data_IF_577283442978
#
_entry.id   IF_577283442978
#
_cell.length_a   1.000
_cell.length_b   1.000
_cell.length_c   1.000
_cell.angle_alpha   90.00
_cell.angle_beta   90.00
_cell.angle_gamma   90.00
#
_symmetry.space_group_name_H-M   'P 1'
#
loop_
_entity.id
_entity.type
_entity.pdbx_description
1 polymer ?
#
# COMPACT_ATOMS: atom_id res chain seq x y z
N UNK A 1 -12.82 -8.92 20.67
CA UNK A 1 -13.52 -9.96 21.09
C UNK A 1 -12.78 -11.72 20.99
N UNK A 2 -11.69 -11.88 20.37
CA UNK A 2 -10.47 -12.51 20.00
C UNK A 2 -9.79 -13.40 21.37
N UNK A 3 -9.75 -12.46 22.30
CA UNK A 3 -8.57 -12.96 23.62
C UNK A 3 -9.53 -13.44 24.21
N UNK A 4 -10.98 -13.91 24.31
CA UNK A 4 -11.35 -14.85 24.99
C UNK A 4 -11.34 -16.10 24.69
N UNK A 5 -11.33 -16.49 23.11
CA UNK A 5 -11.58 -17.83 22.46
C UNK A 5 -10.11 -18.25 22.69
N UNK A 6 -9.36 -17.67 22.51
CA UNK A 6 -7.48 -17.94 22.58
C UNK A 6 -7.17 -18.42 24.12
N UNK A 7 -7.59 -17.83 25.38
CA UNK A 7 -8.02 -18.17 26.42
C UNK A 7 -8.35 -19.26 27.32
N UNK A 8 -10.07 -19.51 26.50
CA UNK A 8 -10.47 -21.01 26.22
C UNK A 8 -9.96 -21.99 25.79
N UNK A 9 -9.22 -21.90 24.52
CA UNK A 9 -8.73 -23.54 24.17
C UNK A 9 -7.63 -23.24 25.08
N UNK A 10 -6.51 -22.53 25.44
CA UNK A 10 -5.70 -22.57 26.51
C UNK A 10 -5.46 -22.84 27.41
N UNK A 11 -7.13 -22.68 28.32
CA UNK A 11 -7.37 -23.22 29.35
C UNK A 11 -7.98 -24.70 29.34
N UNK A 12 -8.55 -24.95 28.57
CA UNK A 12 -9.40 -26.22 27.86
C UNK A 12 -7.89 -27.46 27.71
N UNK A 13 -6.86 -26.71 27.05
CA UNK A 13 -5.30 -27.93 27.03
C UNK A 13 -4.90 -27.98 27.67
N UNK A 14 -5.18 -27.19 29.30
CA UNK A 14 -4.53 -27.20 30.57
C UNK A 14 -5.17 -28.58 31.18
N UNK A 15 -6.79 -28.00 31.08
CA UNK A 15 -7.54 -29.11 31.73
C UNK A 15 -7.36 -30.59 31.25
N UNK A 16 -7.56 -30.49 30.07
CA UNK A 16 -7.41 -31.89 29.85
C UNK A 16 -5.64 -32.48 29.98
N UNK A 17 -4.59 -31.94 30.02
CA UNK A 17 -3.79 -32.21 30.11
C UNK A 17 -3.67 -33.17 31.81
N UNK A 18 -4.40 -32.11 32.48
CA UNK A 18 -4.52 -32.57 34.11
C UNK A 18 -5.41 -33.58 34.32
N UNK A 19 -6.35 -33.71 33.31
CA UNK A 19 -6.80 -34.98 33.56
C UNK A 19 -6.22 -36.48 33.21
N UNK A 20 -5.14 -36.25 32.15
CA UNK A 20 -4.29 -37.75 31.46
C UNK A 20 -3.22 -37.89 33.06
N UNK A 21 -3.75 -37.55 34.31
CA UNK A 21 -2.42 -38.11 35.03
C UNK A 21 -2.68 -39.26 34.95
N UNK A 22 -1.30 -40.27 35.30
CA UNK A 22 -0.92 -41.40 35.31
C UNK A 22 -0.41 -42.19 36.17
N UNK A 23 0.40 -41.67 36.48
CA UNK A 23 1.18 -42.50 37.87
C UNK A 23 0.70 -41.16 39.05
N UNK A 24 0.35 -41.36 40.34
CA UNK A 24 0.37 -40.86 41.54
C UNK A 24 1.63 -39.86 41.49
N UNK A 25 1.38 -38.63 41.59
CA UNK A 25 2.55 -37.65 41.84
C UNK A 25 2.34 -36.39 42.60
N UNK A 26 2.70 -36.18 43.46
CA UNK A 26 2.75 -34.96 43.84
C UNK A 26 2.78 -33.22 43.34
N UNK A 27 1.58 -32.27 43.21
CA UNK A 27 1.74 -31.07 42.88
C UNK A 27 1.71 -31.45 41.03
N UNK A 28 0.97 -32.57 40.91
CA UNK A 28 1.06 -32.70 39.38
C UNK A 28 0.58 -31.71 38.54
N UNK A 29 -1.00 -30.78 38.74
CA UNK A 29 -1.24 -30.15 38.50
C UNK A 29 -0.69 -28.91 38.22
N UNK A 30 0.32 -28.45 39.13
CA UNK A 30 1.07 -27.24 38.84
C UNK A 30 2.64 -27.56 38.10
N UNK A 31 3.00 -28.22 38.09
CA UNK A 31 4.28 -29.24 36.74
C UNK A 31 3.84 -29.52 35.61
N UNK A 32 2.03 -29.74 35.47
CA UNK A 32 1.65 -29.52 34.15
C UNK A 32 1.59 -27.95 33.58
N UNK A 33 1.31 -27.24 34.68
CA UNK A 33 1.18 -25.67 33.86
C UNK A 33 2.41 -25.13 33.78
N UNK A 34 3.38 -25.65 34.85
CA UNK A 34 5.00 -25.36 34.84
C UNK A 34 5.79 -25.81 33.50
N UNK A 35 5.16 -27.17 32.66
CA UNK A 35 6.23 -27.88 31.52
C UNK A 35 5.25 -26.98 30.57
N UNK A 36 4.02 -26.34 30.68
CA UNK A 36 3.07 -26.13 29.55
C UNK A 36 3.77 -24.28 29.27
N UNK A 37 4.31 -23.94 30.69
CA UNK A 37 4.50 -21.87 30.66
C UNK A 37 6.18 -22.37 29.86
N UNK A 38 6.82 -23.53 30.27
CA UNK A 38 7.94 -23.33 29.94
C UNK A 38 8.58 -23.84 28.54
N UNK A 39 7.25 -24.42 27.56
CA UNK A 39 6.67 -24.54 26.11
C UNK A 39 6.81 -23.20 25.72
N UNK A 40 6.04 -22.32 26.09
CA UNK A 40 5.05 -20.81 25.23
C UNK A 40 6.65 -19.74 25.76
N UNK A 41 7.35 -19.64 26.88
CA UNK A 41 8.28 -19.11 27.00
C UNK A 41 9.51 -18.40 25.86
N UNK A 42 9.02 -17.08 25.68
CA UNK A 42 10.01 -16.70 24.35
C UNK A 42 11.17 -16.06 25.32
N UNK A 43 12.23 -15.92 24.07
CA UNK A 43 13.05 -14.64 24.04
C UNK A 43 12.84 -14.14 23.05
N UNK A 44 12.73 -12.68 22.98
CA UNK A 44 12.14 -11.24 21.83
C UNK A 44 13.91 -10.95 21.67
N UNK A 45 14.40 -11.40 20.07
CA UNK A 45 15.38 -10.62 19.54
C UNK A 45 15.06 -9.74 18.77
N UNK A 46 14.40 -8.41 19.34
CA UNK A 46 13.86 -7.39 17.88
C UNK A 46 12.60 -8.17 17.22
N UNK A 47 13.33 -8.41 15.90
CA UNK A 47 12.25 -8.89 14.88
C UNK A 47 11.87 -10.60 14.84
N UNK A 48 13.04 -10.61 15.89
CA UNK A 48 12.65 -12.34 16.00
C UNK A 48 12.42 -12.96 17.39
N UNK A 49 11.17 -14.17 17.08
CA UNK A 49 11.30 -14.49 19.17
C UNK A 49 12.01 -15.98 18.63
N UNK A 50 12.61 -16.53 19.91
CA UNK A 50 13.11 -17.63 20.17
C UNK A 50 12.44 -18.24 21.11
N UNK A 51 12.06 -19.91 21.06
CA UNK A 51 11.55 -20.59 21.90
C UNK A 51 12.12 -21.18 23.56
N UNK A 52 13.12 -19.93 23.63
CA UNK A 52 14.17 -20.21 24.72
C UNK A 52 13.67 -21.05 25.72
N UNK A 53 11.84 -21.11 26.48
CA UNK A 53 11.75 -21.90 27.37
C UNK A 53 11.50 -23.45 26.79
N UNK A 54 11.47 -23.85 25.36
CA UNK A 54 11.25 -25.12 25.25
C UNK A 54 12.93 -25.52 25.16
N UNK A 55 13.95 -24.87 24.71
CA UNK A 55 15.42 -25.31 24.29
C UNK A 55 16.02 -25.88 26.00
N UNK A 56 15.13 -24.88 27.20
CA UNK A 56 15.26 -24.92 28.54
C UNK A 56 14.73 -25.97 28.76
N UNK A 57 13.61 -26.74 28.55
CA UNK A 57 12.98 -28.14 28.71
C UNK A 57 13.95 -28.94 27.55
N UNK A 58 14.08 -29.25 26.73
CA UNK A 58 14.84 -29.89 26.33
C UNK A 58 16.37 -30.37 27.01
N UNK A 59 17.39 -29.36 27.31
CA UNK A 59 18.46 -28.99 27.90
C UNK A 59 18.28 -29.95 29.72
N UNK A 60 17.35 -29.53 29.76
CA UNK A 60 17.56 -29.11 31.82
C UNK A 60 16.36 -29.62 31.91
N UNK A 61 15.37 -29.92 31.59
CA UNK A 61 14.13 -30.84 32.45
C UNK A 61 13.95 -32.21 31.45
N UNK A 62 14.06 -33.10 32.40
CA UNK A 62 13.69 -34.35 31.68
C UNK A 62 12.73 -35.04 32.89
N UNK A 63 11.31 -35.40 32.38
CA UNK A 63 10.98 -36.00 33.80
C UNK A 63 10.65 -37.45 33.79
N UNK A 64 10.87 -38.04 35.05
CA UNK A 64 10.65 -39.40 35.37
C UNK A 64 9.23 -39.94 35.44
N UNK A 65 8.57 -39.39 36.06
CA UNK A 65 7.03 -39.81 36.54
C UNK A 65 6.42 -38.65 35.37
N UNK A 66 5.43 -39.71 34.83
CA UNK A 66 4.05 -39.29 34.02
C UNK A 66 4.37 -38.22 32.90
N UNK A 67 5.84 -39.12 32.48
CA UNK A 67 7.07 -38.26 31.09
C UNK A 67 6.14 -37.79 29.90
N UNK A 68 5.48 -38.89 29.10
CA UNK A 68 4.14 -38.33 28.30
C UNK A 68 3.74 -37.31 28.36
N UNK A 69 2.55 -37.36 29.60
CA UNK A 69 1.81 -35.94 29.83
C UNK A 69 2.55 -34.51 29.84
N UNK A 70 3.84 -34.74 30.40
CA UNK A 70 4.99 -33.51 30.40
C UNK A 70 5.30 -33.22 29.49
N UNK A 71 5.58 -34.31 29.09
CA UNK A 71 6.32 -34.12 27.22
C UNK A 71 5.37 -32.93 26.25
N UNK A 72 3.94 -33.76 26.24
CA UNK A 72 2.84 -32.97 25.55
C UNK A 72 2.56 -31.88 26.40
N UNK A 73 2.80 -31.32 27.58
CA UNK A 73 2.17 -30.24 28.31
C UNK A 73 3.41 -28.84 27.30
N UNK A 74 4.37 -29.81 27.83
CA UNK A 74 5.85 -28.77 26.69
C UNK A 74 5.89 -28.32 25.64
N UNK A 75 5.02 -29.30 24.38
CA UNK A 75 4.85 -29.40 23.00
C UNK A 75 3.75 -28.40 22.91
N UNK A 76 3.05 -28.62 23.99
CA UNK A 76 1.38 -27.63 23.13
C UNK A 76 1.86 -26.30 23.90
N UNK A 77 2.67 -26.36 24.82
CA UNK A 77 3.28 -25.11 24.82
C UNK A 77 4.23 -24.37 23.96
N UNK A 78 5.10 -24.84 23.30
CA UNK A 78 5.51 -24.73 22.32
C UNK A 78 4.68 -24.14 20.99
N UNK A 79 3.47 -25.11 20.64
CA UNK A 79 2.82 -25.20 19.52
C UNK A 79 1.86 -23.80 19.74
N UNK A 80 1.68 -22.96 21.28
CA UNK A 80 1.12 -21.87 21.87
C UNK A 80 1.87 -20.51 21.42
N UNK A 81 3.54 -20.89 21.78
CA UNK A 81 4.43 -19.99 21.29
C UNK A 81 4.22 -19.47 19.46
N UNK A 82 4.23 -20.72 18.98
CA UNK A 82 4.46 -20.73 17.24
C UNK A 82 3.23 -20.18 16.63
N UNK A 83 2.08 -20.26 17.58
CA UNK A 83 0.87 -19.92 16.79
C UNK A 83 0.79 -18.07 17.27
N UNK A 84 1.53 -17.77 18.46
CA UNK A 84 1.27 -16.40 18.65
C UNK A 84 2.55 -15.81 18.18
N UNK A 85 3.69 -16.18 17.75
CA UNK A 85 4.56 -15.20 17.43
C UNK A 85 4.81 -15.06 16.06
N UNK A 86 4.24 -15.96 15.61
CA UNK A 86 4.08 -16.21 13.60
C UNK A 86 2.72 -16.41 13.41
N UNK A 87 2.29 -17.59 13.44
CA UNK A 87 1.03 -17.88 12.86
C UNK A 87 -0.46 -16.66 12.66
N UNK A 88 -0.47 -15.91 14.04
CA UNK A 88 -1.42 -15.35 14.15
C UNK A 88 -1.17 -13.75 13.20
N UNK A 89 0.26 -12.99 13.87
CA UNK A 89 0.38 -11.99 13.44
C UNK A 89 0.54 -12.26 11.86
N UNK A 90 0.96 -13.46 11.06
CA UNK A 90 1.12 -13.73 9.58
C UNK A 90 -0.56 -13.65 9.49
N UNK A 91 -1.51 -14.02 9.56
CA UNK A 91 -2.85 -14.34 9.78
C UNK A 91 -3.28 -12.88 9.86
N UNK A 92 -3.22 -12.57 10.94
CA UNK A 92 -3.40 -10.79 10.88
C UNK A 92 -3.43 -10.10 9.41
N UNK A 93 -2.08 -9.93 9.45
CA UNK A 93 -1.27 -9.37 8.42
C UNK A 93 -2.14 -9.74 6.50
N UNK A 94 -2.06 -10.68 6.89
CA UNK A 94 -3.02 -11.36 5.43
C UNK A 94 -4.17 -11.03 5.46
N UNK A 95 -5.08 -10.49 6.61
CA UNK A 95 -6.51 -10.64 6.44
C UNK A 95 -6.63 -8.71 5.99
N UNK A 96 -5.90 -8.16 6.96
CA UNK A 96 -5.58 -6.54 6.32
C UNK A 96 -5.16 -5.87 5.22
N UNK A 97 -4.19 -6.99 4.76
CA UNK A 97 -3.62 -6.31 3.42
C UNK A 97 -4.42 -7.29 2.30
N UNK A 98 -5.53 -7.61 2.64
CA UNK A 98 -6.57 -8.07 1.46
C UNK A 98 -6.78 -7.32 0.99
N UNK A 99 -6.67 -7.47 -0.89
CA UNK A 99 -7.21 -6.41 -1.66
C UNK A 99 -8.48 -6.30 -1.53
N UNK A 100 -9.33 -5.14 -1.42
CA UNK A 100 -10.52 -4.64 -1.84
C UNK A 100 -10.95 -4.25 -3.24
N UNK A 101 -11.80 -4.92 -3.81
CA UNK A 101 -12.21 -5.41 -5.13
C UNK A 101 -13.77 -4.29 -5.41
N UNK A 102 -13.48 -3.41 -6.53
CA UNK A 102 -14.30 -2.55 -6.72
C UNK A 102 -14.53 -2.71 -8.53
N UNK A 103 -15.62 -3.22 -8.49
CA UNK A 103 -16.37 -3.53 -9.92
C UNK A 103 -16.41 -2.23 -10.70
N UNK A 104 -15.87 -2.08 -11.39
CA UNK A 104 -16.29 -0.75 -12.79
C UNK A 104 -15.67 -1.03 -13.96
N UNK A 105 -16.21 -0.86 -14.77
CA UNK A 105 -15.46 -0.87 -16.57
C UNK A 105 -14.51 0.42 -16.37
N UNK A 106 -13.92 0.42 -16.78
CA UNK A 106 -13.52 2.00 -17.37
C UNK A 106 -13.64 2.17 -19.13
N UNK A 107 -14.13 3.62 -19.41
CA UNK A 107 -13.87 3.59 -20.71
C UNK A 107 -12.83 4.72 -21.12
N UNK A 108 -12.35 4.93 -21.95
CA UNK A 108 -11.37 5.56 -23.22
C UNK A 108 -11.20 7.20 -21.96
N UNK A 109 -9.66 6.72 -21.68
CA UNK A 109 -9.04 8.18 -21.09
C UNK A 109 -10.27 9.38 -21.47
N UNK A 110 -10.22 9.65 -22.74
CA UNK A 110 -10.86 11.27 -23.32
C UNK A 110 -12.02 10.94 -23.08
N UNK A 111 -13.09 10.25 -21.94
CA UNK A 111 -14.47 10.06 -21.73
C UNK A 111 -14.48 9.89 -20.55
N UNK A 112 -13.08 9.79 -19.56
CA UNK A 112 -13.28 9.47 -18.07
C UNK A 112 -13.06 10.89 -17.26
N UNK A 113 -14.11 10.64 -16.51
CA UNK A 113 -14.40 11.58 -15.41
C UNK A 113 -13.76 11.33 -14.12
N UNK A 114 -12.15 11.51 -13.73
CA UNK A 114 -11.28 11.32 -12.93
C UNK A 114 -12.00 11.47 -11.35
N UNK A 115 -12.72 12.97 -11.62
CA UNK A 115 -13.59 13.08 -10.25
C UNK A 115 -14.59 11.99 -9.72
N UNK A 116 -15.08 11.54 -10.42
CA UNK A 116 -16.50 10.43 -10.22
C UNK A 116 -15.09 8.94 -10.26
N UNK A 117 -13.99 8.92 -10.68
CA UNK A 117 -13.23 7.50 -9.96
C UNK A 117 -13.02 7.55 -9.16
N UNK A 118 -11.82 8.74 -8.46
CA UNK A 118 -11.70 8.52 -7.00
C UNK A 118 -13.07 9.00 -5.83
N UNK A 119 -14.11 9.27 -6.24
CA UNK A 119 -15.74 9.83 -5.44
C UNK A 119 -15.90 8.30 -5.69
N UNK A 120 -16.08 7.54 -6.47
CA UNK A 120 -16.09 5.68 -6.55
C UNK A 120 -15.40 5.19 -5.26
N UNK A 121 -13.73 5.42 -5.65
CA UNK A 121 -12.81 4.43 -5.19
C UNK A 121 -13.21 5.14 -3.27
N UNK A 122 -13.35 6.02 -2.83
CA UNK A 122 -12.70 6.82 -1.57
C UNK A 122 -14.51 6.32 -1.18
N UNK A 123 -15.58 6.32 -1.47
CA UNK A 123 -17.21 5.68 -1.03
C UNK A 123 -16.90 4.17 -0.42
N UNK A 124 -16.48 3.31 -1.54
CA UNK A 124 -16.37 1.95 -1.24
C UNK A 124 -15.03 1.58 -0.14
N UNK A 125 -14.09 2.65 -0.16
CA UNK A 125 -13.49 2.73 1.46
C UNK A 125 -13.87 3.30 2.84
N UNK A 126 -15.15 4.18 2.26
CA UNK A 126 -15.30 4.84 4.07
C UNK A 126 -14.38 6.30 3.88
N UNK A 127 -14.01 6.45 2.95
CA UNK A 127 -12.76 7.65 3.01
C UNK A 127 -13.44 9.24 3.04
N UNK A 128 -15.06 9.36 2.60
CA UNK A 128 -15.60 10.33 2.33
C UNK A 128 -15.49 12.00 3.68
N UNK A 129 -15.23 11.56 4.56
CA UNK A 129 -15.30 11.98 5.53
C UNK A 129 -13.93 12.49 5.96
N UNK A 130 -12.66 11.53 5.40
CA UNK A 130 -11.20 11.76 5.56
C UNK A 130 -10.88 12.67 4.96
N UNK A 131 -9.36 13.94 5.49
CA UNK A 131 -8.85 14.04 4.71
C UNK A 131 -7.93 13.66 4.19
N UNK A 132 -7.78 12.78 2.98
CA UNK A 132 -6.73 11.64 2.26
C UNK A 132 -6.10 12.79 1.45
N UNK A 133 -4.61 12.39 1.53
CA UNK A 133 -3.77 12.99 0.71
C UNK A 133 -3.21 12.34 -0.82
N UNK A 134 -3.19 12.64 -1.83
CA UNK A 134 -2.58 12.19 -3.05
C UNK A 134 -0.98 12.24 -3.22
N UNK A 135 -0.38 10.90 -3.20
CA UNK A 135 1.24 10.66 -2.78
C UNK A 135 1.25 10.40 -4.47
N UNK A 136 0.61 9.25 -5.32
CA UNK A 136 1.21 9.17 -6.70
C UNK A 136 -0.07 9.23 -7.65
N UNK A 137 0.03 9.69 -8.35
CA UNK A 137 -0.70 9.33 -9.92
C UNK A 137 -0.20 8.88 -11.00
N UNK A 138 -0.77 7.72 -11.84
CA UNK A 138 0.03 7.28 -12.94
C UNK A 138 -1.12 6.85 -13.57
N UNK A 139 -1.51 7.35 -14.81
CA UNK A 139 -2.40 6.54 -15.97
C UNK A 139 -1.42 6.69 -17.12
N UNK A 140 -1.27 5.36 -18.19
CA UNK A 140 -0.68 5.71 -19.27
C UNK A 140 -1.53 5.11 -20.51
N UNK A 141 -1.79 5.39 -21.73
CA UNK A 141 -3.22 5.15 -22.48
C UNK A 141 -2.30 4.91 -23.79
N UNK A 142 -2.92 4.65 -24.59
CA UNK A 142 -2.82 4.61 -26.24
C UNK A 142 -3.28 5.97 -26.60
N UNK A 143 -3.26 6.11 -28.68
CA UNK A 143 -3.59 7.26 -28.76
C UNK A 143 -5.06 7.42 -29.37
N UNK A 144 -5.86 6.14 -29.37
CA UNK A 144 -6.98 5.88 -29.59
C UNK A 144 -7.81 6.27 -28.38
N UNK A 145 -7.75 6.22 -26.94
CA UNK A 145 -7.35 6.61 -25.51
C UNK A 145 -7.64 5.72 -24.71
N UNK A 146 -7.35 4.49 -25.22
CA UNK A 146 -7.09 3.17 -24.43
C UNK A 146 -6.37 3.42 -23.07
N UNK A 147 -6.64 2.73 -22.08
CA UNK A 147 -6.02 3.12 -21.58
C UNK A 147 -5.29 1.43 -20.83
N UNK A 148 -3.79 1.81 -20.60
CA UNK A 148 -3.12 0.43 -20.32
C UNK A 148 -2.79 0.59 -19.08
N UNK A 149 -2.48 1.41 -17.95
CA UNK A 149 -2.25 1.35 -17.00
C UNK A 149 -2.90 2.50 -16.01
N UNK A 150 -3.40 2.32 -14.64
CA UNK A 150 -3.92 3.20 -14.27
C UNK A 150 -3.64 2.76 -12.31
N UNK A 151 -2.76 3.60 -11.91
CA UNK A 151 -2.91 3.96 -10.30
C UNK A 151 -2.86 4.91 -9.78
N UNK A 152 -2.84 4.99 -8.42
CA UNK A 152 -2.45 5.84 -7.41
C UNK A 152 -2.74 5.82 -6.34
N UNK A 153 -2.18 6.46 -5.41
CA UNK A 153 -1.63 6.28 -3.99
C UNK A 153 -2.17 7.16 -3.05
N UNK A 154 -3.06 6.97 -2.10
CA UNK A 154 -3.72 7.95 -1.31
C UNK A 154 -3.16 7.38 0.40
N UNK A 155 -2.88 8.29 1.02
CA UNK A 155 -2.41 9.04 2.24
C UNK A 155 -3.29 9.24 3.27
N UNK A 156 -3.98 8.03 4.15
CA UNK A 156 -4.97 9.18 5.26
C UNK A 156 -4.08 8.81 6.82
N UNK A 157 -4.38 9.77 7.77
CA UNK A 157 -3.90 9.94 8.83
C UNK A 157 -5.08 10.38 9.72
N UNK A 158 -4.98 9.01 10.72
CA UNK A 158 -6.19 9.15 11.93
C UNK A 158 -5.44 9.77 13.17
N UNK A 159 -4.35 10.22 13.13
CA UNK A 159 -3.70 10.76 14.16
C UNK A 159 -2.43 10.51 14.89
N UNK A 160 -2.43 9.45 14.44
CA UNK A 160 -1.84 8.07 15.46
C UNK A 160 -0.55 7.86 14.06
N UNK A 161 -1.77 6.89 13.26
CA UNK A 161 -0.79 6.01 12.23
C UNK A 161 -1.20 6.78 10.85
N UNK A 162 -0.32 6.30 10.00
CA UNK A 162 -0.71 7.02 8.40
C UNK A 162 -1.23 5.30 8.14
N UNK A 163 -2.26 5.65 7.06
CA UNK A 163 -2.60 4.57 6.57
C UNK A 163 -2.56 5.00 4.61
N UNK A 164 -1.78 4.04 4.24
CA UNK A 164 -1.46 4.03 2.90
C UNK A 164 -2.54 3.33 1.71
N UNK A 165 -3.32 3.40 0.97
CA UNK A 165 -4.41 2.49 0.39
C UNK A 165 -3.43 3.20 -1.41
N UNK A 166 -3.09 1.91 -1.46
CA UNK A 166 -2.90 1.77 -3.34
C UNK A 166 -4.05 1.23 -3.92
N UNK A 167 -4.10 1.98 -5.17
CA UNK A 167 -5.24 2.18 -5.90
C UNK A 167 -4.97 1.64 -7.20
N UNK A 168 -5.07 0.29 -7.93
CA UNK A 168 -4.38 -0.06 -9.15
C UNK A 168 -6.21 -0.54 -10.04
N UNK A 169 -6.40 -0.17 -11.40
CA UNK A 169 -6.70 -0.94 -11.98
C UNK A 169 -6.43 -2.08 -12.78
N UNK A 170 -7.25 -3.41 -12.56
CA UNK A 170 -6.85 -4.72 -13.50
C UNK A 170 -7.79 -4.64 -14.52
N UNK A 171 -7.08 -4.52 -15.49
CA UNK A 171 -8.00 -4.49 -17.02
C UNK A 171 -8.64 -6.01 -17.20
N UNK A 172 -7.76 -6.72 -17.14
CA UNK A 172 -8.10 -8.15 -17.20
C UNK A 172 -9.28 -8.87 -16.30
N UNK A 173 -9.86 -7.72 -15.48
CA UNK A 173 -11.41 -7.95 -14.43
C UNK A 173 -11.96 -7.45 -14.45
N UNK A 174 -11.91 -5.68 -15.35
CA UNK A 174 -12.91 -4.83 -14.74
C UNK A 174 -13.08 -4.12 -13.17
N UNK A 175 -11.74 -4.31 -12.90
CA UNK A 175 -11.73 -3.88 -11.26
C UNK A 175 -10.82 -3.02 -10.90
N UNK A 176 -11.03 -2.34 -9.70
CA UNK A 176 -9.83 -1.70 -9.64
C UNK A 176 -10.13 -2.36 -8.30
N UNK A 177 -8.40 -2.85 -7.60
CA UNK A 177 -8.03 -3.48 -6.81
C UNK A 177 -7.32 -2.07 -5.81
N UNK A 178 -7.89 -2.14 -4.55
CA UNK A 178 -6.91 -1.48 -3.37
C UNK A 178 -6.43 -2.60 -2.29
N UNK A 179 -4.95 -1.92 -2.16
CA UNK A 179 -4.38 -2.50 -1.04
C UNK A 179 -4.11 -1.39 0.08
N UNK A 180 -4.40 -2.26 1.32
CA UNK A 180 -3.99 -1.42 2.78
C UNK A 180 -3.11 -1.61 3.38
N UNK A 181 -2.31 -0.62 3.46
CA UNK A 181 -1.35 -0.89 4.81
C UNK A 181 -1.00 0.04 5.47
N UNK A 182 -1.04 -0.05 6.85
CA UNK A 182 0.16 0.83 7.80
C UNK A 182 0.99 1.16 7.92
N UNK A 183 1.69 2.18 8.31
CA UNK A 183 3.13 3.04 8.69
C UNK A 183 3.12 3.92 9.67
N UNK A 184 3.96 3.33 10.00
CA UNK A 184 4.42 4.45 11.59
C UNK A 184 4.78 6.09 11.02
N UNK A 185 5.41 6.54 9.92
CA UNK A 185 6.14 7.55 9.94
C UNK A 185 5.72 7.98 8.18
N UNK A 186 5.18 9.35 7.70
CA UNK A 186 5.57 9.49 6.75
C UNK A 186 5.79 11.07 6.29
N UNK A 187 7.39 11.17 6.28
CA UNK A 187 7.83 12.56 6.62
C UNK A 187 7.48 13.36 5.84
N UNK A 188 6.62 13.50 4.53
CA UNK A 188 6.09 14.44 3.40
C UNK A 188 4.54 14.63 3.38
N UNK A 189 4.06 13.60 4.47
CA UNK A 189 2.28 14.10 4.54
C UNK A 189 1.79 15.42 4.44
N UNK A 190 2.48 16.46 5.38
CA UNK A 190 2.10 17.89 5.02
C UNK A 190 2.48 18.78 4.15
N UNK A 191 3.52 18.16 2.74
CA UNK A 191 3.83 18.37 1.50
C UNK A 191 2.90 17.81 0.47
N UNK A 192 2.20 17.04 0.78
CA UNK A 192 1.17 16.55 0.12
C UNK A 192 0.09 17.63 -0.12
N UNK A 193 -0.73 17.40 -1.45
CA UNK A 193 -2.30 17.14 -2.00
C UNK A 193 -3.15 17.10 -1.53
N UNK A 194 -4.06 17.70 -0.56
CA UNK A 194 -5.79 16.54 -1.08
C UNK A 194 -6.04 16.42 -1.93
N UNK A 195 -6.57 15.05 -1.99
CA UNK A 195 -6.65 14.15 -3.16
C UNK A 195 -7.89 14.75 -3.54
N UNK A 196 -9.29 15.52 -2.64
CA UNK A 196 -9.98 15.21 -3.98
C UNK A 196 -9.72 16.65 -4.79
N UNK A 197 -8.91 17.69 -4.50
CA UNK A 197 -8.89 18.99 -5.08
C UNK A 197 -7.94 18.56 -6.08
N UNK A 198 -6.80 17.32 -6.01
CA UNK A 198 -6.22 17.17 -7.14
C UNK A 198 -6.93 16.48 -8.61
N UNK A 199 -8.18 15.49 -8.20
CA UNK A 199 -8.78 14.61 -9.06
C UNK A 199 -9.34 16.02 -10.03
N UNK A 200 -10.09 16.90 -8.85
CA UNK A 200 -10.68 18.28 -9.38
C UNK A 200 -9.89 18.92 -10.29
N UNK A 201 -9.05 19.24 -10.23
CA UNK A 201 -7.93 20.10 -10.75
C UNK A 201 -7.36 19.09 -12.43
N UNK A 202 -7.06 17.59 -12.47
CA UNK A 202 -6.66 16.79 -12.89
C UNK A 202 -7.94 16.67 -13.91
N UNK A 203 -8.98 16.87 -13.74
CA UNK A 203 -10.29 17.54 -14.45
C UNK A 203 -10.66 18.30 -15.43
N UNK A 204 -9.76 19.29 -15.03
CA UNK A 204 -9.66 20.31 -16.46
C UNK A 204 -8.62 20.02 -17.33
N UNK A 205 -8.41 18.89 -17.13
CA UNK A 205 -7.26 19.10 -18.85
C UNK A 205 -8.14 18.29 -19.84
N UNK A 206 -8.10 18.73 -21.03
CA UNK A 206 -8.08 18.17 -22.47
C UNK A 206 -7.35 17.18 -22.73
N UNK A 207 -7.41 16.01 -21.80
CA UNK A 207 -6.63 14.61 -22.44
C UNK A 207 -6.66 14.35 -23.57
N UNK A 208 -7.68 14.62 -24.47
CA UNK A 208 -7.79 14.40 -25.93
C UNK A 208 -6.79 15.62 -26.64
N UNK A 209 -7.25 16.97 -26.56
CA UNK A 209 -6.62 17.90 -27.08
C UNK A 209 -5.00 17.38 -27.08
N UNK A 210 -4.60 17.26 -25.66
CA UNK A 210 -3.24 17.27 -25.20
C UNK A 210 -2.64 15.95 -25.91
N UNK A 211 -3.13 14.70 -26.35
CA UNK A 211 -2.71 14.04 -27.18
C UNK A 211 -2.57 14.24 -28.65
N UNK A 212 -3.51 14.98 -29.31
CA UNK A 212 -3.41 15.46 -30.68
C UNK A 212 -1.76 16.90 -30.33
N UNK A 213 -1.94 17.63 -29.84
CA UNK A 213 -0.94 18.50 -29.95
C UNK A 213 0.85 17.73 -29.42
N UNK A 214 0.45 16.55 -28.74
CA UNK A 214 2.10 15.85 -28.90
C UNK A 214 2.25 15.59 -30.03
N UNK A 215 1.55 14.69 -30.58
CA UNK A 215 1.63 14.22 -32.21
C UNK A 215 1.42 12.43 -31.96
N UNK A 216 2.30 12.07 -32.52
CA UNK A 216 2.12 10.44 -33.35
C UNK A 216 3.35 9.92 -32.12
N UNK A 217 2.83 9.29 -31.15
CA UNK A 217 3.62 8.10 -30.29
C UNK A 217 3.11 7.14 -29.92
N UNK A 218 3.87 6.23 -29.21
CA UNK A 218 3.61 4.51 -28.98
C UNK A 218 2.61 4.50 -27.82
N UNK A 219 2.77 5.45 -26.66
CA UNK A 219 1.70 5.98 -25.78
C UNK A 219 1.86 6.69 -25.23
N UNK A 220 1.07 7.70 -24.37
CA UNK A 220 1.36 8.54 -23.50
C UNK A 220 1.03 8.56 -22.01
N UNK A 221 1.51 9.71 -21.15
CA UNK A 221 1.75 9.60 -19.55
C UNK A 221 0.98 10.47 -18.69
N UNK A 222 0.33 10.61 -17.96
CA UNK A 222 -0.19 11.52 -17.44
C UNK A 222 0.33 11.20 -15.73
N UNK A 223 1.14 11.40 -14.95
CA UNK A 223 1.69 11.41 -13.85
C UNK A 223 2.17 12.40 -12.71
N UNK A 224 2.16 12.06 -11.54
CA UNK A 224 2.08 12.91 -9.93
C UNK A 224 3.05 12.09 -9.16
N UNK A 225 3.77 12.41 -8.34
CA UNK A 225 4.57 12.07 -7.66
C UNK A 225 3.89 12.80 -6.30
N UNK A 226 2.96 13.65 -5.96
CA UNK A 226 2.73 14.02 -4.93
C UNK A 226 3.14 15.49 -4.11
N UNK A 227 4.66 15.70 -4.76
CA UNK A 227 5.92 16.35 -4.76
C UNK A 227 5.02 17.82 -5.17
N UNK A 228 5.68 18.83 -4.30
CA UNK A 228 5.24 20.59 -4.08
C UNK A 228 6.56 20.70 -4.87
N UNK A 229 6.88 21.25 -6.26
CA UNK A 229 8.28 21.95 -6.91
C UNK A 229 7.82 23.27 -6.38
N UNK A 230 9.33 24.48 -6.57
CA UNK A 230 9.54 25.55 -6.52
C UNK A 230 10.13 26.07 -7.80
N UNK A 231 9.69 26.73 -8.81
CA UNK A 231 10.05 27.09 -10.07
C UNK A 231 10.82 28.07 -9.83
N UNK A 232 12.21 28.02 -10.08
CA UNK A 232 12.82 29.31 -9.83
C UNK A 232 13.52 29.45 -11.02
N UNK A 233 13.76 28.80 -11.97
CA UNK A 233 14.28 28.76 -13.08
C UNK A 233 14.02 28.65 -14.45
N UNK A 234 14.23 29.82 -15.72
CA UNK A 234 13.67 29.26 -16.66
C UNK A 234 13.67 28.18 -17.22
N UNK A 235 12.81 26.89 -17.88
CA UNK A 235 13.56 25.58 -18.79
C UNK A 235 12.66 25.78 -20.13
N UNK A 236 13.16 24.98 -20.69
CA UNK A 236 12.69 25.26 -22.49
C UNK A 236 11.20 24.67 -22.31
N UNK A 237 10.90 23.60 -21.47
CA UNK A 237 9.58 22.98 -21.22
C UNK A 237 8.59 23.70 -20.75
N UNK A 238 7.49 23.55 -21.26
CA UNK A 238 6.34 24.72 -20.93
C UNK A 238 5.80 24.28 -20.15
N UNK A 239 5.11 25.31 -19.29
CA UNK A 239 5.17 25.36 -17.99
C UNK A 239 3.48 25.97 -18.01
N UNK A 240 2.14 25.27 -17.35
CA UNK A 240 1.25 25.75 -17.23
C UNK A 240 0.80 25.86 -15.91
N UNK A 241 -0.68 26.75 -15.49
CA UNK A 241 -0.88 26.75 -14.17
C UNK A 241 -2.68 26.71 -14.00
N UNK A 242 -2.95 26.30 -12.88
CA UNK A 242 -4.44 25.98 -13.13
C UNK A 242 -4.78 27.56 -11.60
N UNK A 243 -5.43 28.64 -12.20
CA UNK A 243 -5.83 29.25 -11.31
C UNK A 243 -7.35 29.52 -11.04
N UNK A 244 -7.15 28.48 -9.46
CA UNK A 244 -8.66 28.25 -8.81
C UNK A 244 -9.88 27.71 -9.17
N UNK A 245 -9.17 26.52 -10.08
CA UNK A 245 -10.03 25.45 -10.67
C UNK A 245 -10.69 26.10 -11.62
N UNK A 246 -10.64 26.67 -12.09
CA UNK A 246 -11.13 27.34 -13.39
C UNK A 246 -10.52 27.55 -14.76
N UNK A 247 -9.34 27.94 -14.91
CA UNK A 247 -9.10 27.89 -16.59
C UNK A 247 -7.02 27.76 -16.23
N UNK A 248 -7.01 26.63 -17.41
CA UNK A 248 -4.93 26.55 -17.47
C UNK A 248 -4.91 28.11 -18.11
N UNK A 249 -3.72 28.55 -17.53
CA UNK A 249 -3.33 29.68 -18.21
C UNK A 249 -1.32 29.24 -18.27
N UNK A 250 -0.70 29.99 -19.55
CA UNK A 250 1.11 29.73 -19.19
C UNK A 250 1.25 30.60 -18.24
N UNK A 251 2.38 30.33 -17.39
CA UNK A 251 3.03 30.76 -16.64
C UNK A 251 4.20 31.61 -17.25
N UNK A 252 3.88 33.03 -17.05
CA UNK A 252 4.46 33.82 -17.74
C UNK A 252 6.19 33.99 -17.46
N UNK A 253 6.93 33.92 -18.41
CA UNK A 253 8.09 34.28 -18.09
C UNK A 253 8.67 34.80 -17.02
N UNK A 254 7.93 36.26 -17.14
CA UNK A 254 8.78 36.90 -15.97
C UNK A 254 8.23 37.18 -14.94
N UNK A 255 7.74 35.63 -14.28
CA UNK A 255 7.27 35.55 -13.08
C UNK A 255 8.28 34.28 -12.21
N UNK A 256 9.13 34.13 -12.43
CA UNK A 256 10.48 33.34 -11.58
C UNK A 256 9.84 32.45 -10.77
N UNK A 257 9.12 32.71 -9.31
CA UNK A 257 8.83 32.25 -8.12
C UNK A 257 7.24 31.59 -8.34
N UNK A 258 7.73 30.21 -8.26
CA UNK A 258 5.76 29.53 -8.96
C UNK A 258 6.33 28.66 -8.26
N UNK A 259 5.27 28.25 -6.95
CA UNK A 259 5.23 26.97 -6.48
C UNK A 259 4.05 26.18 -6.08
N UNK A 260 3.79 25.08 -6.33
CA UNK A 260 2.73 24.29 -6.49
C UNK A 260 3.20 22.59 -6.96
N UNK A 261 2.21 21.88 -6.82
CA UNK A 261 1.82 20.47 -7.17
C UNK A 261 2.12 20.07 -8.93
N UNK A 262 2.90 19.25 -9.32
CA UNK A 262 3.23 19.36 -10.52
C UNK A 262 2.33 17.92 -11.58
N UNK A 263 1.31 17.78 -12.12
CA UNK A 263 1.05 16.75 -13.22
C UNK A 263 2.57 17.45 -14.21
N UNK A 264 3.04 15.99 -14.82
CA UNK A 264 3.44 15.85 -16.16
C UNK A 264 2.82 15.24 -17.10
N UNK A 265 2.50 16.22 -18.39
CA UNK A 265 1.98 14.74 -19.39
C UNK A 265 3.25 14.93 -20.36
N UNK A 266 3.05 13.49 -20.95
CA UNK A 266 4.63 13.18 -21.65
C UNK A 266 3.95 12.04 -23.00
N UNK A 267 4.65 12.49 -23.95
CA UNK A 267 4.26 11.08 -25.16
C UNK A 267 5.68 10.53 -24.99
N UNK A 268 5.77 8.82 -25.19
CA UNK A 268 6.73 8.23 -25.23
C UNK A 268 7.11 7.56 -26.35
N UNK A 269 8.29 7.65 -26.74
CA UNK A 269 9.23 7.55 -27.64
C UNK A 269 10.02 6.23 -27.72
N UNK A 270 9.78 5.08 -28.57
CA UNK A 270 10.30 3.86 -28.21
C UNK A 270 11.86 4.04 -29.23
N UNK A 271 12.67 3.75 -28.03
CA UNK A 271 14.01 3.96 -28.65
C UNK A 271 14.98 2.94 -28.47
N UNK A 272 14.75 1.75 -28.32
CA UNK A 272 15.02 0.39 -28.40
C UNK A 272 14.26 -0.82 -28.83
N UNK A 273 14.11 -1.34 -29.44
CA UNK A 273 13.23 -3.08 -29.22
C UNK A 273 14.61 -4.43 -29.61
N UNK A 274 14.31 -5.20 -28.84
CA UNK A 274 15.34 -6.61 -28.73
C UNK A 274 14.14 -7.55 -29.02
N UNK A 275 14.63 -8.23 -30.43
CA UNK A 275 14.03 -9.81 -30.40
C UNK A 275 14.92 -10.69 -30.80
N UNK A 276 14.61 -11.92 -30.22
CA UNK A 276 15.38 -13.07 -30.30
C UNK A 276 15.84 -13.63 -31.81
N UNK A 277 16.05 -14.83 -32.08
CA UNK A 277 16.45 -15.43 -32.67
C UNK A 277 15.41 -16.30 -33.73
N UNK A 278 14.49 -15.89 -33.04
CA UNK A 278 13.06 -16.70 -33.96
C UNK A 278 11.96 -15.41 -34.35
N UNK A 279 12.32 -13.92 -33.49
CA UNK A 279 11.63 -12.70 -33.90
C UNK A 279 11.09 -12.63 -32.82
N UNK A 280 10.85 -13.06 -32.02
CA UNK A 280 9.43 -12.94 -30.88
C UNK A 280 10.18 -11.62 -30.63
N UNK A 281 9.61 -10.77 -29.74
CA UNK A 281 10.33 -9.71 -28.81
C UNK A 281 10.15 -9.98 -27.57
N UNK A 282 11.58 -9.58 -27.14
CA UNK A 282 12.17 -9.12 -26.03
C UNK A 282 11.97 -8.59 -24.51
N UNK A 283 12.51 -7.41 -25.57
CA UNK A 283 12.50 -6.29 -24.75
C UNK A 283 11.91 -4.47 -25.46
N UNK A 284 11.65 -3.95 -24.99
CA UNK A 284 11.24 -2.63 -25.78
C UNK A 284 11.63 -1.64 -24.18
N UNK A 285 12.28 -0.34 -25.08
CA UNK A 285 12.73 0.86 -24.19
C UNK A 285 12.15 1.63 -24.76
N UNK A 286 11.60 2.95 -23.66
CA UNK A 286 11.50 4.15 -23.90
C UNK A 286 11.34 5.30 -23.41
N UNK A 287 11.59 6.45 -24.14
CA UNK A 287 11.99 7.46 -23.39
C UNK A 287 10.81 8.75 -23.40
N UNK A 288 10.77 9.32 -22.39
CA UNK A 288 9.50 10.69 -22.18
C UNK A 288 10.18 11.76 -23.37
N UNK A 289 8.92 12.20 -23.63
CA UNK A 289 9.59 13.56 -24.68
C UNK A 289 8.39 14.08 -24.88
N UNK A 290 7.88 15.10 -25.59
CA UNK A 290 7.12 16.45 -25.60
C UNK A 290 6.60 16.54 -23.91
N UNK A 291 6.99 17.21 -23.50
CA UNK A 291 6.93 17.16 -21.57
C UNK A 291 5.92 18.59 -21.75
N UNK A 292 4.82 18.71 -20.59
CA UNK A 292 4.21 19.35 -20.32
C UNK A 292 3.71 19.29 -18.93
N UNK A 293 4.23 20.37 -18.09
CA UNK A 293 3.96 20.75 -17.03
C UNK A 293 2.79 21.61 -16.27
N UNK A 294 1.75 20.81 -15.38
CA UNK A 294 0.33 21.66 -14.77
C UNK A 294 0.98 21.13 -13.61
N UNK A 295 0.97 22.82 -13.00
CA UNK A 295 1.30 23.41 -11.72
C UNK A 295 -0.66 23.93 -10.93
N UNK A 296 -0.75 22.94 -10.20
CA UNK A 296 -1.49 23.26 -9.14
C UNK A 296 -1.39 23.90 -7.58
N UNK A 297 -2.86 24.59 -7.47
CA UNK A 297 -2.43 25.29 -5.64
C UNK A 297 -0.98 25.85 -6.32
N UNK A 298 -0.87 26.72 -7.06
CA UNK A 298 0.11 27.24 -7.29
C UNK A 298 0.09 29.02 -6.19
N UNK A 299 1.29 29.10 -5.66
CA UNK A 299 1.40 30.07 -4.91
C UNK A 299 2.70 31.24 -5.48
N UNK A 300 1.97 32.76 -6.20
CA UNK A 300 3.23 32.93 -6.55
C UNK A 300 4.37 33.78 -5.41
N UNK A 301 5.20 33.94 -5.80
CA UNK A 301 6.24 34.72 -4.47
C UNK A 301 6.30 36.43 -4.95
N UNK A 302 6.47 36.91 -3.95
CA UNK A 302 6.34 38.18 -4.32
C UNK A 302 7.98 38.83 -4.71
N UNK A 303 8.03 39.93 -5.64
CA UNK A 303 9.10 40.31 -6.61
C UNK A 303 9.79 40.77 -5.54
#
# INVERSE_FOLDING_TARGET
>A
METNLYTVVLIVSIIYLIRKKGEEEENFSIKIIGYFLLGTFSLNLNQFSLPLGFIVYLLFFRPTLNVKVKRMAAVFGLVAFVFMNYILPYAIHSYESRPIMIEHELESVYELNFQAEYERVTRELDLNNHNVMIQNFNINYLKDGDITDLSWQLIGHDGTIYHLYEVRYDFGKGVYRVTQSQLDTWLQYYELMEAGRFFEHLSLLDVKELTYEKGDYSYYVIQNSGERINVREKSNEEKYFISNGEEIQLVDDEKFSVEGHYVITMAMKKIEEKRNKQGDLIQESFEGTELSYYLFDVVFGEK
#
